data_IF_364885072633
#
_entry.id   IF_364885072633
#
_cell.length_a   1.000
_cell.length_b   1.000
_cell.length_c   1.000
_cell.angle_alpha   90.00
_cell.angle_beta   90.00
_cell.angle_gamma   90.00
#
_symmetry.space_group_name_H-M   'P 1'
#
loop_
_entity.id
_entity.type
_entity.pdbx_description
1 polymer ?
#
# COMPACT_ATOMS: atom_id res chain seq x y z
N UNK A 1 -27.17 16.18 -39.98
CA UNK A 1 -26.56 14.98 -39.75
C UNK A 1 -25.41 15.21 -39.42
N UNK A 2 -25.23 15.22 -37.75
CA UNK A 2 -23.79 15.46 -37.43
C UNK A 2 -23.12 14.20 -37.81
N UNK A 3 -21.61 14.49 -38.19
CA UNK A 3 -20.93 13.54 -38.35
C UNK A 3 -20.56 13.11 -36.91
N UNK A 4 -20.77 11.54 -36.89
CA UNK A 4 -20.15 10.61 -35.82
C UNK A 4 -18.71 10.73 -36.07
N UNK A 5 -18.09 11.38 -35.40
CA UNK A 5 -16.76 11.06 -35.17
C UNK A 5 -16.49 9.91 -34.18
N UNK A 6 -17.17 8.89 -35.60
CA UNK A 6 -16.43 7.63 -34.91
C UNK A 6 -14.56 7.63 -34.75
N UNK A 7 -14.78 6.94 -33.53
CA UNK A 7 -13.29 7.12 -33.05
C UNK A 7 -12.44 5.83 -33.59
N UNK A 8 -11.46 6.35 -33.98
CA UNK A 8 -10.53 5.25 -35.01
C UNK A 8 -10.58 4.02 -34.04
N UNK A 9 -10.65 2.99 -34.68
CA UNK A 9 -10.64 1.65 -34.48
C UNK A 9 -9.11 1.31 -33.76
N UNK A 10 -9.39 0.23 -32.43
CA UNK A 10 -8.59 -0.01 -32.14
C UNK A 10 -7.72 -0.71 -32.49
N UNK A 11 -5.75 -0.38 -32.22
CA UNK A 11 -5.54 -1.73 -32.52
C UNK A 11 -5.51 -2.91 -31.98
N UNK A 12 -5.03 -4.37 -32.64
CA UNK A 12 -4.59 -5.45 -31.98
C UNK A 12 -4.27 -5.74 -30.66
N UNK A 13 -4.93 -5.87 -30.08
CA UNK A 13 -4.59 -5.81 -28.39
C UNK A 13 -3.67 -7.47 -28.10
N UNK A 14 -2.34 -7.24 -27.12
CA UNK A 14 -1.97 -8.00 -26.47
C UNK A 14 -3.03 -8.55 -25.05
N UNK A 15 -1.98 -9.60 -24.75
CA UNK A 15 -2.89 -10.37 -23.46
C UNK A 15 -2.52 -9.27 -22.33
N UNK A 16 -1.17 -8.84 -22.33
CA UNK A 16 -0.84 -7.67 -21.54
C UNK A 16 -1.79 -6.68 -21.70
N UNK A 17 -2.04 -6.06 -22.74
CA UNK A 17 -3.02 -4.76 -22.98
C UNK A 17 -4.76 -5.26 -22.03
N UNK A 18 -4.91 -6.51 -22.47
CA UNK A 18 -6.25 -7.21 -22.05
C UNK A 18 -6.21 -7.13 -20.69
N UNK A 19 -5.30 -7.78 -19.65
CA UNK A 19 -5.18 -7.57 -18.20
C UNK A 19 -4.85 -6.54 -18.05
N UNK A 20 -4.35 -5.58 -17.89
CA UNK A 20 -4.61 -4.03 -17.80
C UNK A 20 -5.54 -3.39 -17.99
N UNK A 21 -6.00 -3.41 -18.52
CA UNK A 21 -7.69 -2.61 -19.11
C UNK A 21 -8.80 -3.85 -17.89
N UNK A 22 -8.53 -4.68 -17.79
CA UNK A 22 -9.76 -5.85 -17.00
C UNK A 22 -9.32 -5.28 -15.42
N UNK A 23 -7.80 -4.78 -14.87
CA UNK A 23 -7.64 -4.74 -13.32
C UNK A 23 -7.65 -2.91 -13.49
N UNK A 24 -7.55 -2.02 -14.41
CA UNK A 24 -8.41 -0.81 -14.52
C UNK A 24 -9.88 -0.65 -14.03
N UNK A 25 -10.47 -1.41 -15.06
CA UNK A 25 -12.07 -1.96 -14.73
C UNK A 25 -12.44 -2.38 -13.51
N UNK A 26 -11.79 -3.22 -12.46
CA UNK A 26 -11.56 -4.09 -11.45
C UNK A 26 -11.45 -2.98 -10.45
N UNK A 27 -10.30 -2.05 -10.51
CA UNK A 27 -10.24 -1.30 -9.60
C UNK A 27 -11.19 -0.06 -9.63
N UNK A 28 -11.83 0.46 -10.80
CA UNK A 28 -13.07 1.70 -10.38
C UNK A 28 -14.03 1.07 -9.89
N UNK A 29 -14.32 -0.34 -10.16
CA UNK A 29 -15.38 -1.21 -9.50
C UNK A 29 -15.64 -1.24 -8.51
N UNK A 30 -14.02 -2.20 -7.67
CA UNK A 30 -14.28 -2.35 -6.52
C UNK A 30 -14.41 -0.83 -5.52
N UNK A 31 -13.68 0.19 -5.68
CA UNK A 31 -14.13 2.09 -5.14
C UNK A 31 -15.87 1.78 -5.39
N UNK A 32 -16.55 1.21 -6.23
CA UNK A 32 -17.73 1.33 -5.85
C UNK A 32 -18.55 0.80 -5.14
N UNK A 33 -18.04 -0.67 -4.90
CA UNK A 33 -18.64 -1.76 -4.73
C UNK A 33 -18.46 -2.56 -3.77
N UNK A 34 -17.09 -2.44 -3.25
CA UNK A 34 -16.70 -2.67 -1.90
C UNK A 34 -16.43 -4.62 -2.08
N UNK A 35 -16.58 -4.57 -3.29
CA UNK A 35 -15.95 -6.52 -3.62
C UNK A 35 -15.16 -6.48 -4.94
N UNK A 36 -14.33 -7.38 -5.47
CA UNK A 36 -13.56 -7.97 -5.94
C UNK A 36 -13.62 -9.61 -6.87
N UNK A 37 -15.11 -9.82 -6.30
CA UNK A 37 -15.20 -11.01 -6.21
C UNK A 37 -15.38 -11.96 -7.39
N UNK A 38 -15.86 -10.71 -8.03
CA UNK A 38 -16.78 -11.43 -9.83
C UNK A 38 -15.95 -10.04 -10.84
N UNK A 39 -15.01 -9.28 -10.75
CA UNK A 39 -14.38 -8.37 -11.89
C UNK A 39 -14.71 -9.31 -12.89
N UNK A 40 -14.18 -10.47 -13.11
CA UNK A 40 -13.20 -11.20 -14.79
C UNK A 40 -14.61 -11.61 -15.67
N UNK A 41 -16.03 -12.04 -14.49
CA UNK A 41 -17.35 -12.31 -15.18
C UNK A 41 -17.77 -10.86 -15.35
N UNK A 42 -17.76 -10.13 -14.50
CA UNK A 42 -18.02 -8.61 -14.94
C UNK A 42 -17.29 -7.65 -16.03
N UNK A 43 -16.45 -8.44 -16.46
CA UNK A 43 -15.74 -7.79 -17.58
C UNK A 43 -15.84 -8.35 -18.75
N UNK A 44 -16.04 -10.16 -19.12
CA UNK A 44 -16.57 -10.59 -19.66
C UNK A 44 -17.70 -10.51 -20.43
N UNK A 45 -18.59 -9.63 -19.49
CA UNK A 45 -20.33 -9.63 -20.33
C UNK A 45 -20.27 -7.98 -20.39
N UNK A 46 -19.63 -7.12 -20.09
CA UNK A 46 -19.61 -5.85 -20.01
C UNK A 46 -19.75 -5.28 -21.63
N UNK A 47 -20.40 -4.64 -21.96
CA UNK A 47 -20.50 -4.16 -23.61
C UNK A 47 -19.41 -3.23 -24.27
N UNK A 48 -19.28 -3.74 -25.03
CA UNK A 48 -18.24 -3.18 -26.38
C UNK A 48 -17.54 -1.92 -25.78
N UNK A 49 -18.40 -1.28 -25.67
CA UNK A 49 -17.90 0.10 -25.95
C UNK A 49 -17.64 0.47 -24.41
N UNK A 50 -17.64 0.28 -23.55
CA UNK A 50 -16.88 0.34 -22.00
C UNK A 50 -15.66 -0.78 -22.08
N UNK A 51 -15.80 -1.86 -22.64
CA UNK A 51 -14.24 -2.82 -22.64
C UNK A 51 -13.26 -1.79 -23.70
N UNK A 52 -14.16 -1.53 -24.70
CA UNK A 52 -12.93 -0.53 -25.85
C UNK A 52 -12.24 1.01 -24.98
N UNK A 53 -13.63 1.49 -24.51
CA UNK A 53 -12.72 2.33 -23.68
C UNK A 53 -11.41 2.34 -22.15
N UNK A 54 -11.77 1.06 -21.64
CA UNK A 54 -10.68 0.39 -20.65
C UNK A 54 -9.44 0.43 -21.50
N UNK A 55 -9.50 -0.84 -22.49
CA UNK A 55 -8.60 -0.75 -23.67
C UNK A 55 -7.75 0.01 -24.24
N UNK A 56 -8.25 1.20 -24.29
CA UNK A 56 -7.57 2.42 -24.81
C UNK A 56 -6.91 3.12 -23.75
N UNK A 57 -7.46 3.42 -22.24
CA UNK A 57 -6.71 3.84 -21.40
C UNK A 57 -5.40 2.80 -21.07
N UNK A 58 -5.63 1.47 -21.08
CA UNK A 58 -4.90 0.21 -20.52
C UNK A 58 -3.70 0.42 -21.80
N UNK A 59 -4.01 0.84 -22.65
CA UNK A 59 -2.46 1.08 -24.00
C UNK A 59 -1.74 2.63 -23.46
N UNK A 60 -2.60 3.81 -23.13
CA UNK A 60 -1.91 4.91 -22.93
C UNK A 60 -1.46 4.85 -21.48
N UNK A 61 -1.81 3.83 -20.83
CA UNK A 61 -0.49 3.40 -19.10
C UNK A 61 0.13 2.63 -19.34
N UNK A 62 0.14 1.76 -20.69
CA UNK A 62 1.42 0.64 -20.95
C UNK A 62 2.23 1.86 -21.68
N UNK A 63 1.97 2.49 -22.62
CA UNK A 63 3.09 3.44 -23.14
C UNK A 63 3.47 4.65 -22.85
N UNK A 64 2.64 4.51 -21.54
CA UNK A 64 3.30 5.98 -20.11
C UNK A 64 4.41 5.54 -19.24
N UNK A 65 4.09 3.81 -19.60
CA UNK A 65 5.02 3.33 -18.07
C UNK A 65 6.40 2.40 -19.06
N UNK A 66 6.26 2.24 -20.19
CA UNK A 66 7.45 2.39 -21.09
C UNK A 66 8.18 3.44 -21.26
N UNK A 67 7.66 4.67 -21.26
CA UNK A 67 8.33 6.38 -21.22
C UNK A 67 8.64 6.71 -20.15
N UNK A 68 8.57 5.90 -19.11
CA UNK A 68 8.88 6.58 -17.63
C UNK A 68 10.17 6.03 -17.29
N UNK A 69 10.98 6.88 -17.17
CA UNK A 69 12.26 6.78 -16.17
C UNK A 69 11.69 6.44 -14.93
N UNK A 70 12.56 5.36 -14.17
CA UNK A 70 12.10 5.57 -12.88
C UNK A 70 12.16 6.91 -11.95
N UNK A 71 11.35 7.55 -11.56
CA UNK A 71 11.41 8.61 -10.81
C UNK A 71 12.61 8.24 -9.85
N UNK A 72 13.88 9.16 -9.84
CA UNK A 72 14.81 8.93 -9.06
C UNK A 72 14.61 9.95 -7.88
N UNK A 73 13.14 9.37 -7.07
CA UNK A 73 13.77 9.67 -5.70
C UNK A 73 15.33 9.55 -5.15
N UNK A 74 15.75 10.13 -4.61
CA UNK A 74 16.97 10.16 -4.19
C UNK A 74 16.81 9.16 -2.62
N UNK A 75 16.65 8.15 -2.61
CA UNK A 75 16.28 6.70 -1.88
C UNK A 75 16.21 7.09 -0.65
N UNK A 76 17.42 7.75 -0.34
CA UNK A 76 18.38 7.91 1.13
C UNK A 76 16.99 8.49 1.92
N UNK A 77 16.77 9.65 1.31
CA UNK A 77 15.83 10.73 2.57
C UNK A 77 14.55 9.65 3.14
N UNK A 78 13.60 9.10 1.71
CA UNK A 78 12.81 8.28 2.05
C UNK A 78 12.58 6.98 3.07
N UNK A 79 13.99 6.11 2.67
CA UNK A 79 14.44 5.02 3.15
C UNK A 79 14.57 5.24 5.02
N UNK A 80 15.31 6.63 4.86
CA UNK A 80 15.82 6.84 6.08
C UNK A 80 14.46 7.43 7.40
N UNK A 81 13.83 8.04 6.58
CA UNK A 81 13.04 8.41 7.49
C UNK A 81 12.18 7.33 7.86
N UNK A 82 11.52 6.11 6.95
CA UNK A 82 11.26 5.05 7.41
C UNK A 82 11.88 4.26 8.23
N UNK A 83 13.03 4.35 8.44
CA UNK A 83 14.37 3.46 9.56
C UNK A 83 13.93 4.04 11.19
N UNK A 84 13.94 5.71 10.70
CA UNK A 84 13.76 6.64 11.83
C UNK A 84 12.17 5.94 12.80
N UNK A 85 11.07 6.22 11.60
CA UNK A 85 9.87 5.81 12.16
C UNK A 85 9.82 4.73 13.25
N UNK A 86 10.32 3.60 12.44
CA UNK A 86 10.32 2.26 13.00
C UNK A 86 10.78 2.12 14.17
N UNK A 87 12.18 2.48 14.38
CA UNK A 87 12.63 2.57 15.46
C UNK A 87 12.09 3.19 16.59
N UNK A 88 11.69 4.49 16.45
CA UNK A 88 10.57 5.65 17.09
C UNK A 88 9.37 4.76 17.68
N UNK A 89 9.05 4.31 17.16
CA UNK A 89 8.21 3.75 17.07
C UNK A 89 7.80 2.47 17.91
N UNK A 90 8.82 1.97 17.97
CA UNK A 90 9.29 0.09 18.71
C UNK A 90 9.75 0.57 19.56
N UNK A 91 11.02 1.61 19.89
CA UNK A 91 11.00 2.39 21.43
C UNK A 91 10.09 2.62 22.30
N UNK A 92 8.74 3.74 21.50
CA UNK A 92 7.57 3.89 22.28
C UNK A 92 7.06 3.00 22.64
N UNK A 93 6.85 1.64 22.04
CA UNK A 93 6.10 0.53 22.42
C UNK A 93 7.13 -0.40 23.51
N UNK A 94 8.04 -0.19 22.83
CA UNK A 94 8.85 -1.07 24.15
C UNK A 94 8.74 -0.53 25.64
N UNK A 95 8.92 0.89 25.86
CA UNK A 95 8.18 1.67 27.13
C UNK A 95 7.14 1.73 28.07
N UNK A 96 5.85 1.65 26.98
CA UNK A 96 4.51 1.60 26.67
C UNK A 96 4.94 0.34 27.51
N UNK A 97 4.80 -1.08 26.97
CA UNK A 97 4.41 -2.43 26.85
C UNK A 97 5.48 -2.78 28.65
N UNK A 98 6.91 -1.94 28.95
CA UNK A 98 7.60 -2.23 30.14
C UNK A 98 6.42 -1.66 31.05
N UNK A 99 5.77 -0.07 31.06
CA UNK A 99 5.00 0.07 32.06
C UNK A 99 3.76 -0.35 32.57
N UNK A 100 3.05 -1.37 31.44
CA UNK A 100 2.34 -2.00 31.44
C UNK A 100 2.20 -3.40 32.13
N UNK A 101 3.60 -3.87 31.86
CA UNK A 101 3.69 -5.12 32.86
C UNK A 101 4.45 -4.81 34.25
N UNK A 102 4.82 -3.40 34.88
CA UNK A 102 5.22 -3.12 36.12
C UNK A 102 3.63 -3.09 36.52
N UNK A 103 2.41 -2.07 35.68
CA UNK A 103 1.14 -2.39 36.40
C UNK A 103 0.95 -3.46 36.63
N UNK A 104 1.06 -4.85 35.09
CA UNK A 104 0.14 -6.07 36.21
C UNK A 104 0.92 -6.72 37.02
N UNK A 105 2.42 -6.39 37.30
CA UNK A 105 2.87 -6.90 38.32
C UNK A 105 2.88 -6.38 39.68
N UNK A 106 2.52 -5.21 40.18
CA UNK A 106 1.79 -4.26 40.84
C UNK A 106 2.77 -3.45 41.61
N UNK A 107 4.12 -3.03 40.55
CA UNK A 107 5.32 -2.77 40.86
C UNK A 107 5.72 -1.35 39.98
N UNK A 108 4.58 -0.89 39.60
CA UNK A 108 4.36 0.89 38.67
C UNK A 108 4.15 1.55 40.46
N UNK A 109 5.52 2.25 40.24
CA UNK A 109 5.38 3.91 41.35
C UNK A 109 4.53 4.88 40.94
N UNK A 110 3.36 4.77 40.53
CA UNK A 110 2.32 5.83 40.04
C UNK A 110 1.03 5.29 39.60
N UNK A 111 -0.12 5.95 39.82
CA UNK A 111 -1.27 5.58 39.00
C UNK A 111 -1.29 5.63 37.59
N UNK A 112 -2.05 5.57 36.74
CA UNK A 112 -2.00 6.00 35.70
C UNK A 112 -3.18 6.82 35.46
N UNK A 113 -3.06 7.89 34.92
CA UNK A 113 -4.56 8.71 34.75
C UNK A 113 -5.09 8.57 33.79
N UNK A 114 -4.67 7.89 32.48
CA UNK A 114 -5.04 7.42 31.34
C UNK A 114 -5.59 5.56 31.97
N UNK A 115 -6.32 5.47 31.41
CA UNK A 115 -7.21 3.65 31.77
C UNK A 115 -6.12 3.24 30.88
N UNK A 116 -6.02 1.77 31.67
CA UNK A 116 -4.95 0.64 31.27
C UNK A 116 -5.59 0.23 29.90
N UNK A 117 -6.79 -0.08 29.89
CA UNK A 117 -7.48 -0.45 28.79
C UNK A 117 -7.29 0.08 27.16
N UNK A 118 -7.02 1.32 27.25
CA UNK A 118 -6.75 2.26 26.58
C UNK A 118 -5.29 2.60 26.29
N UNK A 119 -4.55 2.20 26.86
CA UNK A 119 -3.18 2.05 26.87
C UNK A 119 -2.65 1.03 26.52
N UNK A 120 -3.70 -0.14 26.92
CA UNK A 120 -3.66 -1.27 26.03
C UNK A 120 -3.38 -1.44 24.83
N UNK A 121 -4.58 -0.96 24.20
CA UNK A 121 -5.01 -0.78 22.95
C UNK A 121 -4.04 0.32 21.90
N UNK A 122 -3.51 0.98 22.70
CA UNK A 122 -2.16 1.50 21.82
C UNK A 122 -1.33 0.94 21.73
N UNK A 123 -0.95 0.04 22.38
CA UNK A 123 0.23 -1.22 22.22
C UNK A 123 0.10 -1.45 21.51
N UNK A 124 -1.37 -2.11 21.36
CA UNK A 124 -1.64 -3.21 19.99
C UNK A 124 -1.46 -2.28 18.44
N UNK A 125 -2.07 -0.97 18.43
CA UNK A 125 -1.87 -0.50 17.54
C UNK A 125 -0.01 0.13 17.02
N UNK A 126 0.59 0.41 18.04
CA UNK A 126 1.65 0.73 17.95
C UNK A 126 2.29 -0.92 17.44
N UNK A 127 2.32 -1.88 17.91
CA UNK A 127 2.71 -2.79 17.01
C UNK A 127 2.51 -3.53 16.02
N UNK A 128 1.06 -3.62 15.69
CA UNK A 128 0.11 -3.41 13.83
C UNK A 128 1.12 -2.46 13.15
N UNK A 129 1.43 -1.56 13.84
CA UNK A 129 1.82 -0.38 12.64
C UNK A 129 3.10 -0.70 12.53
N UNK A 130 4.30 -1.18 13.29
CA UNK A 130 5.24 -1.73 13.64
C UNK A 130 5.89 -2.67 12.41
N UNK A 131 4.49 -3.77 12.61
CA UNK A 131 4.27 -4.90 11.50
C UNK A 131 4.10 -4.03 10.03
N UNK A 132 3.41 -3.18 9.92
CA UNK A 132 2.94 -2.32 8.20
C UNK A 132 4.41 -2.10 8.07
N UNK A 133 5.37 -1.64 9.11
CA UNK A 133 6.78 -1.05 8.27
C UNK A 133 7.20 -1.94 8.16
N UNK A 134 7.38 -3.06 8.65
CA UNK A 134 8.36 -3.83 8.36
C UNK A 134 7.71 -4.56 7.12
N UNK A 135 6.59 -4.86 7.03
CA UNK A 135 6.38 -5.64 5.67
C UNK A 135 6.71 -4.93 4.39
N UNK A 136 6.33 -3.45 4.42
CA UNK A 136 6.44 -2.15 3.72
C UNK A 136 8.47 -2.41 3.15
N UNK A 137 8.76 -2.38 4.56
CA UNK A 137 10.21 -2.42 4.12
C UNK A 137 11.09 -3.38 3.12
N UNK A 138 10.22 -4.88 3.36
CA UNK A 138 10.59 -5.75 2.60
C UNK A 138 10.19 -5.84 1.40
N UNK A 139 9.24 -5.26 1.39
CA UNK A 139 8.56 -5.17 -0.73
C UNK A 139 9.22 -3.85 -0.97
N UNK A 140 9.76 -2.94 -0.72
CA UNK A 140 10.64 -1.38 -0.78
C UNK A 140 12.26 -1.76 -0.46
N UNK A 141 12.42 -3.04 -0.31
CA UNK A 141 13.87 -3.48 0.33
C UNK A 141 14.51 -2.71 0.58
N UNK A 142 13.64 -1.88 1.70
CA UNK A 142 15.00 -1.05 2.88
C UNK A 142 14.82 -1.80 4.21
N UNK A 143 16.42 -1.88 4.46
CA UNK A 143 16.83 -2.41 5.69
C UNK A 143 16.63 -1.51 7.03
N UNK A 144 15.82 -2.24 7.99
CA UNK A 144 15.43 -1.26 9.37
C UNK A 144 16.34 -1.25 10.35
N UNK A 145 17.05 -2.54 10.28
CA UNK A 145 18.54 -2.48 11.36
C UNK A 145 19.71 -2.09 10.53
N UNK A 146 20.43 -1.01 11.59
CA UNK A 146 21.39 -0.88 11.33
C UNK A 146 22.43 -2.02 11.13
N UNK A 147 22.97 -2.72 10.41
CA UNK A 147 24.58 -3.20 10.38
C UNK A 147 24.93 -2.37 11.36
N UNK A 148 25.44 -2.92 12.69
CA UNK A 148 26.98 -2.41 13.33
C UNK A 148 27.52 -3.50 12.54
N UNK A 149 28.38 -2.55 11.95
CA UNK A 149 29.53 -3.09 11.05
C UNK A 149 30.81 -2.58 12.39
N UNK A 150 31.12 -3.26 13.55
CA UNK A 150 31.60 -3.04 14.56
C UNK A 150 32.60 -4.69 15.14
N UNK A 151 33.36 -4.97 14.09
CA UNK A 151 33.99 -6.29 14.34
C UNK A 151 35.45 -5.54 14.22
N UNK A 152 36.14 -5.41 15.17
CA UNK A 152 37.90 -5.26 15.43
C UNK A 152 37.88 -4.84 17.01
#
# INVERSE_FOLDING_TARGET
MSEETLEPPLPPIDARTEAVAERLFGLKWALRKDSTEIIHEEWQTASEWIRDGYVRQAIEVLAAADQAQPASADGGDYEERMRVEYRELTARAGRLRGMLQRYADGTLDFEPVCPISLLSRQLDVMDEYANLLRHRAKLEHVHLEKQDSATE
#
